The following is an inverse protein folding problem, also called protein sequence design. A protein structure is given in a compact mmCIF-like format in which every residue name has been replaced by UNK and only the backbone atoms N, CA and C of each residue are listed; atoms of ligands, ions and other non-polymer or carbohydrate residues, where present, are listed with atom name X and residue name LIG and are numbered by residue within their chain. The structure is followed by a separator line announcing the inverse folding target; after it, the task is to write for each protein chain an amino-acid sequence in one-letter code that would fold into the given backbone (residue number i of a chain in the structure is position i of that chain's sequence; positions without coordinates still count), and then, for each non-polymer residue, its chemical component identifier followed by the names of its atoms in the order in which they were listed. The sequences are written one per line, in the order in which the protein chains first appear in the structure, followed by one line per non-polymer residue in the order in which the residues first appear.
data_IF_863398439347
#
_entry.id   IF_863398439347
#
_cell.length_a   1.000
_cell.length_b   1.000
_cell.length_c   1.000
_cell.angle_alpha   90.00
_cell.angle_beta   90.00
_cell.angle_gamma   90.00
#
_symmetry.space_group_name_H-M   'P 1'
#
loop_
_entity.id
_entity.type
_entity.pdbx_description
1 polymer ?
#
# COMPACT_ATOMS: atom_id res chain seq x y z
N UNK A 1 67.23 16.62 -23.58
CA UNK A 1 65.86 16.18 -24.46
C UNK A 1 64.96 15.52 -23.24
N UNK A 2 64.21 16.19 -23.11
CA UNK A 2 63.12 15.92 -21.33
C UNK A 2 61.98 15.28 -22.26
N UNK A 3 61.18 14.25 -21.99
CA UNK A 3 59.94 13.61 -22.70
C UNK A 3 58.98 13.72 -21.08
N UNK A 4 58.32 14.60 -21.10
CA UNK A 4 56.82 14.44 -20.27
C UNK A 4 56.21 13.54 -20.84
N UNK A 5 55.90 12.49 -20.14
CA UNK A 5 54.40 11.58 -19.78
C UNK A 5 53.74 12.14 -19.67
N UNK A 6 52.66 12.35 -20.20
CA UNK A 6 51.48 12.87 -20.09
C UNK A 6 50.33 11.64 -19.57
N UNK A 7 50.10 11.18 -18.20
CA UNK A 7 49.38 9.99 -18.05
C UNK A 7 47.44 11.07 -18.03
N UNK A 8 46.98 9.94 -18.78
CA UNK A 8 45.23 10.65 -19.09
C UNK A 8 44.77 9.80 -17.79
N UNK A 9 44.45 10.07 -17.12
CA UNK A 9 43.70 9.55 -15.89
C UNK A 9 41.90 9.79 -16.34
N UNK A 10 41.63 7.90 -16.90
CA UNK A 10 40.48 7.96 -17.44
C UNK A 10 39.50 8.02 -16.32
N UNK A 11 38.71 8.85 -15.85
CA UNK A 11 37.65 9.09 -14.57
C UNK A 11 36.43 7.97 -15.55
N UNK A 12 36.45 6.59 -15.07
CA UNK A 12 35.27 6.09 -15.15
C UNK A 12 33.83 6.61 -14.15
N UNK A 13 33.04 7.64 -15.04
CA UNK A 13 31.83 7.38 -13.64
C UNK A 13 30.88 5.98 -14.12
N UNK A 14 30.64 5.73 -12.87
CA UNK A 14 30.21 4.28 -12.77
C UNK A 14 28.40 5.41 -12.57
N UNK A 15 27.83 5.43 -13.36
CA UNK A 15 26.43 5.46 -13.73
C UNK A 15 25.57 4.21 -12.88
N UNK A 16 24.98 4.20 -11.59
CA UNK A 16 24.49 3.35 -11.03
C UNK A 16 23.01 3.81 -11.74
N UNK A 17 22.37 2.69 -12.10
CA UNK A 17 20.72 2.84 -12.83
C UNK A 17 20.16 3.28 -11.12
N UNK A 18 19.63 4.70 -11.39
CA UNK A 18 18.59 4.78 -10.87
C UNK A 18 17.03 4.22 -10.93
N UNK A 19 17.32 3.11 -9.64
CA UNK A 19 15.84 1.88 -9.54
C UNK A 19 14.78 2.67 -9.64
N UNK A 20 14.09 3.29 -10.17
CA UNK A 20 12.61 3.61 -10.19
C UNK A 20 11.75 3.05 -9.10
N UNK A 21 11.22 3.55 -8.30
CA UNK A 21 10.26 3.39 -7.26
C UNK A 21 8.97 2.66 -7.63
N UNK A 22 9.12 1.33 -7.68
CA UNK A 22 8.11 0.12 -8.14
C UNK A 22 7.26 0.46 -7.56
N UNK A 23 5.70 0.62 -8.00
CA UNK A 23 4.23 0.63 -7.44
C UNK A 23 3.90 -0.66 -7.43
N UNK A 24 3.40 -1.29 -6.07
CA UNK A 24 2.63 -2.32 -6.01
C UNK A 24 1.11 -2.38 -5.72
N UNK A 25 0.29 -3.29 -5.84
CA UNK A 25 -1.32 -3.23 -5.26
C UNK A 25 -0.89 -4.08 -4.12
N UNK A 26 -1.42 -3.51 -3.28
CA UNK A 26 -2.04 -4.56 -2.03
C UNK A 26 -3.20 -4.94 -2.21
N UNK A 27 -3.23 -6.32 -2.29
CA UNK A 27 -4.47 -6.63 -2.45
C UNK A 27 -5.13 -8.04 -0.92
N UNK A 28 -6.36 -8.00 -0.85
CA UNK A 28 -6.40 -9.23 -0.37
C UNK A 28 -6.57 -10.54 -0.45
N UNK A 29 -6.47 -11.62 -0.45
CA UNK A 29 -6.16 -12.53 -0.67
C UNK A 29 -7.22 -13.72 -1.10
N UNK A 30 -8.35 -13.41 0.18
CA UNK A 30 -10.06 -14.01 -0.32
C UNK A 30 -10.61 -13.06 -1.23
N UNK A 31 -11.03 -13.36 -2.25
CA UNK A 31 -11.64 -12.82 -3.54
C UNK A 31 -13.23 -11.48 -2.85
N UNK A 32 -13.60 -12.48 -1.55
CA UNK A 32 -15.06 -12.04 -1.11
C UNK A 32 -15.88 -12.31 -1.91
N UNK A 33 -16.61 -10.87 -2.34
CA UNK A 33 -17.49 -10.82 -3.13
C UNK A 33 -17.61 -10.38 -4.51
N UNK A 34 -16.55 -10.17 -4.61
CA UNK A 34 -15.47 -9.20 -5.88
C UNK A 34 -14.79 -10.28 -6.83
N UNK A 35 -14.82 -10.86 -8.40
CA UNK A 35 -13.96 -11.74 -8.26
C UNK A 35 -12.34 -10.68 -8.84
N UNK A 36 -12.60 -9.45 -8.92
CA UNK A 36 -11.06 -8.86 -8.86
C UNK A 36 -10.20 -8.64 -7.79
N UNK A 37 -11.49 -9.09 -6.84
CA UNK A 37 -10.80 -9.10 -5.30
C UNK A 37 -10.42 -7.39 -4.95
N UNK A 38 -10.01 -6.89 -3.65
CA UNK A 38 -9.84 -5.85 -2.76
C UNK A 38 -8.51 -5.45 -2.98
N UNK A 39 -8.19 -4.46 -3.24
CA UNK A 39 -7.08 -3.60 -2.95
C UNK A 39 -7.30 -2.37 -1.80
N UNK A 40 -6.26 -1.86 -1.62
CA UNK A 40 -6.41 -1.04 -0.05
C UNK A 40 -6.11 0.12 -1.26
N UNK A 41 -7.50 1.27 -1.12
CA UNK A 41 -7.70 2.28 -1.84
C UNK A 41 -7.24 3.90 -1.03
N UNK A 42 -7.29 5.07 -1.49
CA UNK A 42 -7.55 6.01 -1.09
C UNK A 42 -9.57 6.81 -1.93
N UNK A 43 -9.78 6.73 -0.72
CA UNK A 43 -11.17 7.15 -1.44
C UNK A 43 -11.59 8.47 -2.35
N UNK A 44 -11.88 7.75 -3.50
CA UNK A 44 -12.17 8.60 -4.34
C UNK A 44 -11.58 7.74 -5.53
N UNK A 45 -10.58 8.90 -6.98
CA UNK A 45 -10.69 8.34 -8.32
C UNK A 45 -9.13 8.67 -8.86
N UNK A 46 -8.35 7.55 -8.91
CA UNK A 46 -6.86 7.74 -9.44
C UNK A 46 -6.13 9.05 -8.72
N UNK A 47 -5.97 10.15 -9.42
CA UNK A 47 -4.69 11.05 -9.21
C UNK A 47 -6.39 11.95 -8.73
N UNK A 48 -7.25 12.20 -8.89
CA UNK A 48 -8.34 13.17 -7.73
C UNK A 48 -9.01 12.16 -6.18
N UNK A 49 -7.93 11.29 -6.04
CA UNK A 49 -8.55 10.65 -4.76
C UNK A 49 -8.64 11.64 -3.60
N UNK A 50 -9.17 11.39 -2.69
CA UNK A 50 -9.28 12.70 -1.72
C UNK A 50 -8.98 12.01 -0.30
N UNK A 51 -7.47 12.59 -0.57
CA UNK A 51 -6.81 12.17 0.86
C UNK A 51 -7.31 12.70 2.03
N UNK A 52 -8.16 13.39 2.29
CA UNK A 52 -8.75 13.77 3.63
C UNK A 52 -9.55 13.10 4.37
N UNK A 53 -10.03 12.23 3.40
CA UNK A 53 -11.21 10.66 3.07
C UNK A 53 -10.60 9.41 4.06
N UNK A 54 -9.53 9.48 3.79
CA UNK A 54 -8.69 7.77 4.70
C UNK A 54 -8.47 6.79 3.04
N UNK A 55 -8.49 5.72 3.55
CA UNK A 55 -8.45 4.67 2.94
C UNK A 55 -9.47 3.64 3.16
N UNK A 56 -9.63 2.40 2.04
CA UNK A 56 -10.63 1.72 2.03
C UNK A 56 -10.12 0.86 1.13
N UNK A 57 -10.96 -0.82 1.47
CA UNK A 57 -10.74 -1.40 0.40
C UNK A 57 -11.84 -1.32 -0.76
N UNK A 58 -10.88 -1.48 -2.17
CA UNK A 58 -12.05 -1.34 -3.28
C UNK A 58 -11.64 -2.14 -4.32
N UNK A 59 -12.33 -2.71 -5.11
CA UNK A 59 -12.34 -3.29 -6.17
C UNK A 59 -10.82 -2.88 -6.94
N UNK A 60 -10.08 -4.30 -7.08
CA UNK A 60 -8.52 -3.57 -7.67
C UNK A 60 -8.60 -3.07 -9.08
N UNK A 61 -7.62 -2.51 -9.83
CA UNK A 61 -7.95 -1.68 -10.81
C UNK A 61 -6.97 -2.73 -11.58
N UNK A 62 -5.99 -3.50 -11.60
CA UNK A 62 -5.08 -4.36 -12.28
C UNK A 62 -5.46 -5.12 -13.17
N UNK A 63 -6.72 -5.36 -12.93
CA UNK A 63 -7.46 -5.86 -14.26
C UNK A 63 -7.14 -5.04 -15.62
N UNK A 64 -6.94 -3.68 -15.21
CA UNK A 64 -7.05 -2.85 -16.26
C UNK A 64 -5.37 -2.54 -17.29
N UNK A 65 -4.87 -3.65 -17.13
CA UNK A 65 -3.40 -4.03 -17.30
C UNK A 65 -2.30 -3.15 -16.56
N UNK A 66 -2.23 -2.27 -15.15
CA UNK A 66 -1.36 -1.26 -14.74
C UNK A 66 -2.57 -0.75 -13.58
N UNK A 67 -1.43 -0.23 -12.09
CA UNK A 67 -1.51 -0.26 -11.04
C UNK A 67 -2.22 1.11 -11.37
N UNK A 68 -2.85 1.20 -10.74
CA UNK A 68 -3.76 2.85 -10.42
C UNK A 68 -3.00 3.60 -9.41
N UNK A 69 -2.78 5.16 -9.39
CA UNK A 69 -1.92 5.75 -8.50
C UNK A 69 -2.86 5.62 -7.36
N UNK A 70 -3.92 5.77 -6.90
CA UNK A 70 -4.66 5.64 -5.40
C UNK A 70 -4.63 3.94 -5.21
N UNK A 71 -4.12 3.50 -5.61
CA UNK A 71 -3.71 2.08 -4.94
C UNK A 71 -2.47 1.56 -5.27
N UNK A 72 -1.17 2.45 -5.48
CA UNK A 72 -0.02 1.85 -5.67
C UNK A 72 0.76 2.26 -5.06
N UNK A 73 1.16 1.27 -3.93
CA UNK A 73 2.81 1.30 -3.04
C UNK A 73 3.50 1.42 -3.05
N UNK A 74 4.66 2.22 -2.59
CA UNK A 74 5.88 2.15 -3.02
C UNK A 74 6.95 0.85 -2.69
N UNK A 75 7.26 -0.29 -3.58
CA UNK A 75 7.65 -1.46 -2.97
C UNK A 75 8.68 -1.75 -2.08
N UNK A 76 9.95 -1.10 -2.46
CA UNK A 76 10.91 -0.69 -1.45
C UNK A 76 10.47 0.20 -0.40
N UNK A 77 9.40 0.72 -0.09
CA UNK A 77 9.14 1.28 1.32
C UNK A 77 8.04 0.22 2.14
N UNK A 78 7.65 -0.62 1.49
CA UNK A 78 7.38 -1.84 2.34
C UNK A 78 7.91 -2.58 3.03
N UNK A 79 9.33 -2.99 2.53
CA UNK A 79 10.13 -3.77 3.30
C UNK A 79 10.49 -3.09 4.21
N UNK A 80 10.24 -1.67 4.64
CA UNK A 80 11.06 -1.05 5.45
C UNK A 80 9.95 -0.65 6.59
N UNK A 81 8.78 -1.95 6.62
CA UNK A 81 7.44 -1.13 7.28
C UNK A 81 6.83 0.24 7.28
N UNK A 82 7.09 0.41 5.89
CA UNK A 82 6.81 2.05 6.08
C UNK A 82 5.66 1.48 4.05
N UNK A 83 4.34 2.22 4.59
CA UNK A 83 3.17 2.24 3.78
C UNK A 83 2.97 3.70 3.10
N UNK A 84 3.85 3.55 1.90
CA UNK A 84 3.64 4.84 1.03
C UNK A 84 2.93 4.93 0.34
N UNK A 85 2.03 5.44 -0.25
CA UNK A 85 1.51 5.70 -1.47
C UNK A 85 2.18 6.59 -2.61
N UNK A 86 2.74 5.78 -3.23
CA UNK A 86 3.54 6.61 -4.34
C UNK A 86 3.18 7.48 -5.14
N UNK A 87 2.31 8.10 -5.75
CA UNK A 87 1.77 8.59 -6.65
C UNK A 87 1.86 10.33 -5.66
N UNK A 88 1.24 10.42 -4.35
CA UNK A 88 0.64 11.25 -3.44
C UNK A 88 2.16 11.36 -2.24
N UNK A 89 3.15 10.82 -2.40
CA UNK A 89 4.13 10.48 -1.68
C UNK A 89 3.61 11.01 0.12
N UNK A 90 3.10 10.37 0.33
CA UNK A 90 1.83 10.13 1.64
C UNK A 90 1.52 8.76 2.43
N UNK A 91 1.98 8.39 3.78
CA UNK A 91 1.74 7.26 4.61
C UNK A 91 0.77 7.01 4.79
N UNK A 92 0.54 5.50 4.83
CA UNK A 92 -1.27 5.15 5.92
C UNK A 92 -0.45 5.20 7.16
N UNK A 93 -1.75 5.67 7.91
CA UNK A 93 -1.33 5.66 9.14
C UNK A 93 -3.05 5.12 10.19
N UNK A 94 -2.13 4.79 10.95
CA UNK A 94 -3.75 4.33 12.12
C UNK A 94 -4.33 5.44 13.01
N UNK A 95 -5.80 5.70 13.18
CA UNK A 95 -6.29 6.54 13.42
C UNK A 95 -6.18 6.41 15.54
N UNK A 96 -5.70 5.08 15.52
CA UNK A 96 -5.37 4.79 17.30
C UNK A 96 -4.45 3.53 17.46
N UNK A 97 -4.21 3.31 18.30
CA UNK A 97 -3.72 1.72 18.79
C UNK A 97 -4.62 0.86 19.30
N UNK A 98 -5.98 1.25 19.13
CA UNK A 98 -6.92 0.74 19.53
C UNK A 98 -7.84 -0.43 18.58
N UNK A 99 -8.85 -1.62 18.64
CA UNK A 99 -9.64 -1.89 17.86
C UNK A 99 -10.36 -1.21 17.17
N UNK A 100 -10.75 -0.97 16.22
CA UNK A 100 -11.89 -0.33 15.19
C UNK A 100 -11.46 1.06 14.88
N UNK A 101 -9.91 1.02 14.56
CA UNK A 101 -8.95 2.46 14.43
C UNK A 101 -8.91 2.35 12.83
N UNK A 102 -9.62 3.64 12.00
CA UNK A 102 -9.51 4.12 10.76
C UNK A 102 -8.60 3.84 9.88
N UNK A 103 -7.94 3.73 8.98
CA UNK A 103 -6.86 4.27 8.22
C UNK A 103 -7.00 5.76 7.62
N UNK A 104 -6.10 6.51 7.79
CA UNK A 104 -6.20 7.51 7.39
C UNK A 104 -4.60 8.03 6.89
N UNK A 105 -4.51 9.09 5.99
CA UNK A 105 -3.12 9.27 5.37
C UNK A 105 -2.86 10.57 6.00
N UNK A 106 -1.19 10.62 6.34
CA UNK A 106 -0.20 11.80 6.99
C UNK A 106 1.12 12.06 6.25
N UNK A 107 1.11 13.05 6.14
CA UNK A 107 2.76 12.89 5.48
C UNK A 107 3.68 12.11 6.43
N UNK A 108 4.42 11.48 5.96
CA UNK A 108 5.35 10.36 6.41
C UNK A 108 6.54 11.29 7.64
N UNK A 109 6.28 10.21 9.01
CA UNK A 109 7.22 11.24 9.69
C UNK A 109 7.65 9.85 10.70
N UNK A 110 7.07 8.87 10.41
CA UNK A 110 7.61 7.28 11.20
C UNK A 110 6.95 7.80 12.68
N UNK A 111 5.93 7.67 12.94
CA UNK A 111 5.60 7.81 13.97
C UNK A 111 5.02 6.53 14.31
N UNK A 112 4.69 6.13 15.78
CA UNK A 112 3.89 4.91 15.82
C UNK A 112 2.77 4.25 15.09
N UNK A 113 2.10 5.07 14.67
CA UNK A 113 0.67 4.73 13.95
C UNK A 113 1.16 4.91 12.47
N UNK A 114 2.24 4.99 12.09
CA UNK A 114 2.41 5.11 10.33
C UNK A 114 3.33 3.38 10.61
N UNK A 115 3.81 2.97 11.49
CA UNK A 115 4.90 1.61 11.41
C UNK A 115 4.00 0.40 11.34
N UNK A 116 3.70 -0.22 10.22
CA UNK A 116 3.40 -1.34 10.02
C UNK A 116 4.15 -2.50 9.51
N UNK A 117 3.86 -3.48 10.11
CA UNK A 117 4.62 -4.90 9.81
C UNK A 117 4.35 -6.04 8.81
N UNK A 118 4.55 -6.23 8.19
CA UNK A 118 4.54 -7.49 6.67
C UNK A 118 4.86 -8.77 7.24
N UNK A 119 3.77 -10.22 7.65
CA UNK A 119 3.77 -11.19 8.68
C UNK A 119 4.35 -11.96 7.78
N UNK A 120 5.07 -13.57 8.21
CA UNK A 120 5.05 -14.79 6.89
C UNK A 120 3.51 -15.14 7.30
N UNK A 121 2.51 -14.87 7.49
CA UNK A 121 1.14 -15.14 7.52
C UNK A 121 0.19 -14.23 6.78
N UNK A 122 0.94 -13.55 5.95
CA UNK A 122 0.20 -12.52 5.18
C UNK A 122 -0.60 -11.91 5.61
N UNK A 123 -0.46 -11.29 7.39
CA UNK A 123 -1.21 -10.30 7.56
C UNK A 123 -0.15 -8.66 8.20
N UNK A 124 -0.83 -7.67 8.14
CA UNK A 124 -0.29 -6.53 8.21
C UNK A 124 -0.52 -6.47 9.60
N UNK A 125 -0.06 -6.24 10.44
CA UNK A 125 0.36 -5.48 11.64
C UNK A 125 0.50 -4.33 12.25
N UNK A 126 0.04 -3.68 12.72
CA UNK A 126 0.44 -1.94 13.75
C UNK A 126 1.53 -2.45 14.44
N UNK A 127 2.93 -1.82 14.00
CA UNK A 127 4.04 -2.69 15.24
C UNK A 127 2.97 -2.05 16.72
N UNK A 128 3.20 -0.85 16.82
CA UNK A 128 2.76 -0.19 18.02
C UNK A 128 1.82 -1.02 19.24
N UNK A 129 0.51 -2.01 18.28
CA UNK A 129 0.38 -2.39 18.73
C UNK A 129 -0.30 -4.23 17.92
N UNK A 130 0.69 -4.95 18.14
CA UNK A 130 0.74 -6.06 17.24
C UNK A 130 -0.77 -7.13 17.29
N UNK A 131 -1.58 -6.69 18.64
CA UNK A 131 -2.95 -7.45 18.35
C UNK A 131 -3.75 -7.19 17.27
N UNK A 132 -3.56 -5.82 16.42
CA UNK A 132 -4.12 -5.22 15.31
C UNK A 132 -3.37 -5.72 14.38
N UNK A 133 -4.85 -6.03 13.07
CA UNK A 133 -4.68 -6.28 11.75
C UNK A 133 -5.05 -5.52 11.30
N UNK A 134 -4.73 -5.34 10.05
CA UNK A 134 -5.00 -4.43 8.90
C UNK A 134 -6.59 -5.40 8.43
N UNK A 135 -7.66 -5.10 8.65
CA UNK A 135 -8.77 -5.91 8.32
C UNK A 135 -10.15 -4.97 7.20
N UNK A 136 -10.45 -5.61 6.61
CA UNK A 136 -11.47 -5.34 5.69
C UNK A 136 -12.85 -5.58 6.42
N UNK A 137 -13.84 -4.70 6.14
CA UNK A 137 -15.32 -5.23 6.93
C UNK A 137 -15.74 -6.55 6.13
N UNK A 138 -16.19 -7.14 7.20
CA UNK A 138 -17.06 -8.31 6.83
C UNK A 138 -18.37 -8.50 6.55
N UNK A 139 -19.08 -6.57 6.36
CA UNK A 139 -20.17 -6.31 5.87
C UNK A 139 -20.55 -6.91 4.29
N UNK A 140 -21.62 -6.42 3.75
CA UNK A 140 -21.44 -6.67 2.57
C UNK A 140 -21.06 -5.39 1.61
N UNK A 141 -20.28 -5.81 0.36
CA UNK A 141 -19.52 -4.53 -0.12
C UNK A 141 -20.89 -3.11 -0.57
N UNK A 142 -20.39 -1.94 -0.78
CA UNK A 142 -21.13 -1.17 -0.86
C UNK A 142 -20.41 -0.61 -2.40
N UNK A 143 -22.09 -0.56 -3.64
CA UNK A 143 -21.55 0.06 -4.78
C UNK A 143 -20.45 1.38 -4.95
N UNK A 144 -19.82 1.12 -5.97
CA UNK A 144 -18.60 2.55 -6.11
C UNK A 144 -19.61 2.90 -7.10
N UNK A 145 -18.71 4.26 -7.46
CA UNK A 145 -19.09 5.47 -8.76
C UNK A 145 -18.83 5.43 -10.45
N UNK A 146 -17.84 3.74 -10.71
CA UNK A 146 -17.79 3.44 -11.73
C UNK A 146 -17.24 1.87 -11.75
N UNK A 147 -17.34 1.94 -12.98
CA UNK A 147 -16.66 0.49 -13.94
C UNK A 147 -18.17 -0.07 -14.41
N UNK A 148 -17.21 -1.19 -15.33
CA UNK A 148 -18.41 -2.15 -15.53
C UNK A 148 -17.97 -3.47 -15.31
N UNK A 149 -18.32 -4.72 -15.05
CA UNK A 149 -19.21 -4.38 -14.05
C UNK A 149 -19.06 -2.73 -12.97
N UNK A 150 -19.97 -2.80 -11.92
CA UNK A 150 -19.41 -1.68 -10.93
C UNK A 150 -18.67 -2.21 -10.08
N UNK A 151 -18.08 -1.00 -9.74
CA UNK A 151 -17.15 -1.19 -8.58
C UNK A 151 -17.23 -1.54 -7.22
N UNK A 152 -16.85 -2.50 -6.33
CA UNK A 152 -17.14 -2.63 -4.88
C UNK A 152 -16.45 -2.00 -3.98
N UNK A 153 -16.96 -1.18 -2.66
CA UNK A 153 -16.24 -1.18 -1.88
C UNK A 153 -16.48 -1.28 -0.50
N UNK A 154 -15.61 -1.43 0.18
CA UNK A 154 -15.85 -2.13 1.81
C UNK A 154 -14.54 -1.16 2.88
N UNK A 155 -15.09 -1.41 4.22
CA UNK A 155 -14.05 -0.08 4.70
C UNK A 155 -12.99 -1.04 5.29
N UNK A 156 -11.87 0.20 5.32
CA UNK A 156 -11.07 -1.01 6.23
C UNK A 156 -10.86 0.18 7.73
N UNK A 157 -10.25 -0.98 9.00
CA UNK A 157 -10.01 -0.61 9.97
C UNK A 157 -8.93 -1.76 10.33
N UNK A 158 -8.52 -1.35 11.73
CA UNK A 158 -7.53 -2.15 12.82
C UNK A 158 -7.97 -2.75 13.37
N UNK A 159 -8.16 -4.49 13.12
CA UNK A 159 -9.25 -5.22 14.63
C UNK A 159 -8.25 -6.43 15.13
N UNK A 160 -8.91 -7.06 15.93
CA UNK A 160 -8.03 -7.71 17.17
C UNK A 160 -7.53 -9.12 15.86
N UNK A 161 -6.38 -9.25 15.63
CA UNK A 161 -5.44 -10.41 14.82
C UNK A 161 -6.94 -11.51 14.79
N UNK A 162 -7.42 -12.46 14.14
CA UNK A 162 -8.00 -13.93 15.11
C UNK A 162 -8.50 -14.54 13.63
N UNK A 163 -8.36 -15.89 13.99
CA UNK A 163 -8.40 -17.24 12.53
C UNK A 163 -9.35 -16.94 12.30
N UNK A 164 -10.73 -16.26 12.89
CA UNK A 164 -12.05 -16.38 12.17
C UNK A 164 -12.06 -14.96 11.38
N UNK A 165 -11.09 -14.21 11.45
CA UNK A 165 -10.73 -12.80 10.52
C UNK A 165 -10.20 -13.18 9.32
N UNK A 166 -9.51 -14.48 9.48
CA UNK A 166 -8.24 -14.70 8.23
C UNK A 166 -8.98 -14.28 6.58
N UNK A 167 -10.20 -14.64 5.94
CA UNK A 167 -10.21 -14.18 4.99
C UNK A 167 -10.35 -12.36 4.84
N UNK A 168 -10.85 -12.32 5.82
CA UNK A 168 -10.52 -10.32 5.59
C UNK A 168 -9.44 -9.53 5.82
N UNK A 169 -8.30 -10.39 6.60
CA UNK A 169 -7.41 -10.01 7.28
C UNK A 169 -5.80 -10.30 6.60
N UNK A 170 -5.82 -11.39 5.27
CA UNK A 170 -4.56 -11.98 4.73
C UNK A 170 -4.03 -11.05 3.24
N UNK A 171 -3.53 -10.83 3.39
CA UNK A 171 -2.77 -9.57 1.80
C UNK A 171 -1.61 -10.33 1.56
N UNK A 172 -1.72 -10.01 0.11
CA UNK A 172 -0.36 -10.17 -0.66
C UNK A 172 -0.05 -8.82 -1.89
N UNK A 173 0.85 -9.18 -1.89
CA UNK A 173 1.65 -7.64 -3.43
C UNK A 173 1.39 -8.18 -4.55
N UNK A 174 0.97 -7.59 -5.33
CA UNK A 174 1.40 -7.84 -6.83
C UNK A 174 1.78 -6.30 -8.10
N UNK A 175 2.47 -6.40 -8.84
CA UNK A 175 2.32 -5.58 -9.67
C UNK A 175 1.51 -5.67 -11.07
#
# INVERSE_FOLDING_TARGET
MNKILAIIVLSFFLITPSQADESVEIYLLNQLDDPRGFCIDIKGHKLKAQINKGLQAHTCYSYQGKISPDQGFNSRKLTKNQFILTSFNICMEASSLTPSANLRLRKCDRNKLQNFEWSNENKIYLIGNRKLCLTVDQGQSKKGGGGSPVHLMRNLSLELCTESLNPYQTWSVRK
#
